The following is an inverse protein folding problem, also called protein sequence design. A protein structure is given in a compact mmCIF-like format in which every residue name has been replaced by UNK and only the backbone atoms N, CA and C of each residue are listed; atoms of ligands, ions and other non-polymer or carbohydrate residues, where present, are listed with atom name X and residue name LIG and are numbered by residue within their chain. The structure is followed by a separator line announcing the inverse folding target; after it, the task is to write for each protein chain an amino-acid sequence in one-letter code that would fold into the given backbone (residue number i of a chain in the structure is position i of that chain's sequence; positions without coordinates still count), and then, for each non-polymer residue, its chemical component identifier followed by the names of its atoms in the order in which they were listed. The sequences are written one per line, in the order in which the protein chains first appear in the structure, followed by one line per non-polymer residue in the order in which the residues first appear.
data_IF_255391562957
#
_entry.id   IF_255391562957
#
_cell.length_a   1.000
_cell.length_b   1.000
_cell.length_c   1.000
_cell.angle_alpha   90.00
_cell.angle_beta   90.00
_cell.angle_gamma   90.00
#
_symmetry.space_group_name_H-M   'P 1'
#
loop_
_entity.id
_entity.type
_entity.pdbx_description
1 polymer ?
#
# COMPACT_ATOMS: atom_id res chain seq x y z
N UNK A 1 -18.23 14.65 -19.93
CA UNK A 1 -18.22 16.28 -19.96
C UNK A 1 -19.48 16.93 -18.93
N UNK A 2 -20.48 16.31 -19.32
CA UNK A 2 -21.48 16.77 -18.11
C UNK A 2 -21.38 17.37 -16.25
N UNK A 3 -20.55 15.40 -15.85
CA UNK A 3 -20.01 15.06 -14.66
C UNK A 3 -18.83 16.20 -13.86
N UNK A 4 -17.76 16.48 -14.94
CA UNK A 4 -16.99 17.20 -14.38
C UNK A 4 -17.65 18.75 -14.39
N UNK A 5 -18.28 19.04 -15.24
CA UNK A 5 -18.81 20.86 -14.96
C UNK A 5 -19.34 21.06 -13.70
N UNK A 6 -20.66 20.34 -13.51
CA UNK A 6 -21.04 19.76 -12.09
C UNK A 6 -20.32 19.51 -10.95
N UNK A 7 -19.05 19.23 -11.05
CA UNK A 7 -18.26 19.10 -10.23
C UNK A 7 -17.57 20.29 -9.96
N UNK A 8 -17.14 21.18 -10.86
CA UNK A 8 -16.73 22.31 -10.56
C UNK A 8 -17.86 23.09 -10.15
N UNK A 9 -18.78 23.33 -10.52
CA UNK A 9 -19.78 24.20 -10.35
C UNK A 9 -20.50 23.63 -8.49
N UNK A 10 -20.47 22.39 -8.06
CA UNK A 10 -20.48 22.03 -7.11
C UNK A 10 -19.49 22.27 -5.82
N UNK A 11 -17.87 22.49 -6.03
CA UNK A 11 -17.03 23.03 -5.62
C UNK A 11 -16.82 24.61 -5.82
N UNK A 12 -17.46 24.88 -7.10
CA UNK A 12 -17.07 26.65 -6.65
C UNK A 12 -18.35 27.13 -5.88
N UNK A 13 -19.73 26.83 -5.50
CA UNK A 13 -20.92 27.10 -4.82
C UNK A 13 -20.55 26.54 -3.63
N UNK A 14 -20.46 25.50 -3.19
CA UNK A 14 -20.33 24.92 -1.89
C UNK A 14 -19.16 24.20 -1.30
N UNK A 15 -17.95 24.48 -2.29
CA UNK A 15 -16.74 24.08 -1.65
C UNK A 15 -16.00 23.82 -0.24
N UNK A 16 -15.96 25.46 -0.42
CA UNK A 16 -15.94 25.66 1.66
C UNK A 16 -16.40 24.65 2.11
N UNK A 17 -17.72 25.07 2.56
CA UNK A 17 -18.08 24.55 3.24
C UNK A 17 -18.54 22.62 3.61
N UNK A 18 -18.47 21.93 2.20
CA UNK A 18 -18.02 21.05 2.26
C UNK A 18 -16.64 20.78 2.72
N UNK A 19 -16.00 21.46 2.66
CA UNK A 19 -14.43 20.72 2.93
C UNK A 19 -14.46 20.91 4.03
N UNK A 20 -14.67 22.40 4.82
CA UNK A 20 -15.11 22.64 6.29
C UNK A 20 -15.45 21.01 7.45
N UNK A 21 -16.70 20.56 6.71
CA UNK A 21 -17.52 19.45 7.17
C UNK A 21 -16.19 18.34 7.04
N UNK A 22 -15.43 18.04 6.13
CA UNK A 22 -14.84 17.23 5.91
C UNK A 22 -13.31 16.93 6.79
N UNK A 23 -12.93 18.45 7.07
CA UNK A 23 -11.85 18.56 7.94
C UNK A 23 -12.64 18.17 9.69
N UNK A 24 -13.77 18.75 9.81
CA UNK A 24 -14.51 18.35 10.94
C UNK A 24 -14.41 16.87 11.62
N UNK A 25 -14.92 16.44 10.39
CA UNK A 25 -14.99 14.85 10.33
C UNK A 25 -13.56 14.13 10.66
N UNK A 26 -12.54 14.75 9.70
CA UNK A 26 -11.07 14.10 10.07
C UNK A 26 -10.80 14.42 11.36
N UNK A 27 -10.91 15.63 12.05
CA UNK A 27 -10.71 15.65 13.11
C UNK A 27 -10.89 15.44 14.44
N UNK A 28 -12.38 15.00 14.54
CA UNK A 28 -13.11 14.12 15.41
C UNK A 28 -12.87 12.37 15.12
N UNK A 29 -12.01 12.05 13.70
CA UNK A 29 -12.06 10.89 13.85
C UNK A 29 -10.19 10.58 14.39
N UNK A 30 -9.31 11.66 14.46
CA UNK A 30 -8.36 11.64 15.04
C UNK A 30 -8.07 11.83 16.28
N UNK A 31 -9.06 12.12 17.17
CA UNK A 31 -9.08 12.29 18.55
C UNK A 31 -9.20 11.43 18.59
N UNK A 32 -11.05 10.64 18.18
CA UNK A 32 -11.43 9.53 18.97
C UNK A 32 -10.59 8.17 19.07
N UNK A 33 -9.50 8.31 17.38
CA UNK A 33 -8.56 6.90 17.07
C UNK A 33 -7.69 7.13 17.96
N UNK A 34 -6.66 8.67 18.63
CA UNK A 34 -5.56 8.69 19.34
C UNK A 34 -6.08 8.20 20.87
N UNK A 35 -7.03 8.38 21.65
CA UNK A 35 -7.55 7.75 22.55
C UNK A 35 -7.71 6.25 22.90
N UNK A 36 -7.67 5.30 21.59
CA UNK A 36 -7.63 4.27 21.73
C UNK A 36 -6.27 3.29 21.54
N UNK A 37 -6.08 1.92 22.67
CA UNK A 37 -5.11 1.64 23.20
C UNK A 37 -4.39 0.90 21.89
N UNK A 38 -2.64 1.42 21.44
CA UNK A 38 -2.69 0.38 20.72
C UNK A 38 -2.78 1.00 19.19
N UNK A 39 -3.40 2.11 19.32
CA UNK A 39 -3.50 2.58 17.80
C UNK A 39 -2.51 3.42 18.07
N UNK A 40 -1.92 4.71 16.73
CA UNK A 40 -0.85 5.23 16.83
C UNK A 40 -1.59 6.03 15.08
N UNK A 41 -2.14 7.32 15.47
CA UNK A 41 -2.50 8.11 14.86
C UNK A 41 -1.10 9.08 14.02
N UNK A 42 -0.93 9.62 12.85
CA UNK A 42 0.15 10.05 12.37
C UNK A 42 -0.58 11.10 12.17
N UNK A 43 0.68 12.65 12.85
CA UNK A 43 0.44 13.74 12.55
C UNK A 43 1.20 14.28 12.84
N UNK A 44 1.69 15.35 11.66
CA UNK A 44 2.76 15.57 11.49
C UNK A 44 3.01 17.15 10.62
N UNK A 45 3.11 18.40 10.76
CA UNK A 45 2.84 19.34 10.00
C UNK A 45 2.92 19.27 8.82
N UNK A 46 2.43 19.88 7.99
CA UNK A 46 2.31 19.80 6.17
C UNK A 46 1.69 18.70 6.17
N UNK A 47 1.30 17.40 6.97
CA UNK A 47 0.60 16.23 6.34
C UNK A 47 -1.16 17.08 5.77
N UNK A 48 -1.62 16.34 4.84
CA UNK A 48 -3.25 16.54 4.71
C UNK A 48 -3.68 16.13 5.39
N UNK A 49 -4.62 16.78 6.15
CA UNK A 49 -5.59 16.35 7.13
C UNK A 49 -6.80 15.40 6.71
N UNK A 50 -7.28 15.19 5.49
CA UNK A 50 -8.47 14.57 5.09
C UNK A 50 -7.81 13.33 5.16
N UNK A 51 -6.41 12.94 4.91
CA UNK A 51 -5.24 12.00 4.68
C UNK A 51 -5.48 11.28 6.40
N UNK A 52 -6.01 10.31 6.88
CA UNK A 52 -5.89 9.73 7.80
C UNK A 52 -5.26 8.61 7.84
N UNK A 53 -3.96 8.90 8.45
CA UNK A 53 -3.16 7.56 8.90
C UNK A 53 -2.81 7.21 10.08
N UNK A 54 -3.60 5.65 10.04
CA UNK A 54 -3.39 4.88 11.12
C UNK A 54 -2.10 4.02 11.02
N UNK A 55 -1.92 3.36 12.42
CA UNK A 55 -1.18 2.35 12.35
C UNK A 55 -1.26 1.74 13.66
N UNK A 56 -1.33 0.15 13.59
CA UNK A 56 -1.64 -0.82 14.67
C UNK A 56 -0.15 -1.46 14.74
N UNK A 57 0.88 -1.19 14.32
CA UNK A 57 2.26 -1.54 14.87
C UNK A 57 2.88 -1.70 16.18
N UNK A 58 1.67 -0.87 17.11
CA UNK A 58 2.39 -1.33 18.85
C UNK A 58 1.46 -3.01 19.21
N UNK A 59 0.85 -3.27 18.26
CA UNK A 59 0.35 -4.43 18.77
C UNK A 59 1.09 -5.44 17.53
N UNK A 60 1.34 -5.26 16.71
CA UNK A 60 2.45 -5.90 15.76
C UNK A 60 1.51 -6.63 14.60
N UNK A 61 0.80 -5.53 14.08
CA UNK A 61 -0.79 -5.53 13.00
C UNK A 61 0.03 -5.37 12.52
N UNK A 62 0.59 -5.89 11.17
CA UNK A 62 0.54 -4.87 9.46
C UNK A 62 -0.46 -4.47 8.92
N UNK A 63 0.08 -3.48 8.29
CA UNK A 63 -1.02 -2.31 7.67
C UNK A 63 -1.70 -3.05 6.04
N UNK A 64 -0.73 -4.17 5.88
CA UNK A 64 -1.88 -5.10 4.80
C UNK A 64 -2.92 -6.01 5.50
N UNK A 65 -2.58 -6.37 6.82
CA UNK A 65 -3.55 -7.31 7.45
C UNK A 65 -4.53 -6.40 7.80
N UNK A 66 -4.40 -5.28 8.39
CA UNK A 66 -5.87 -4.33 9.21
C UNK A 66 -6.13 -3.92 8.17
N UNK A 67 -5.46 -3.61 6.94
CA UNK A 67 -6.40 -3.22 5.49
C UNK A 67 -7.71 -4.65 5.44
N UNK A 68 -7.30 -6.10 5.79
CA UNK A 68 -8.04 -7.02 4.67
C UNK A 68 -9.03 -7.29 5.75
N UNK A 69 -8.89 -7.04 7.47
CA UNK A 69 -9.63 -6.76 8.65
C UNK A 69 -10.68 -6.28 8.67
N UNK A 70 -10.22 -4.73 8.28
CA UNK A 70 -11.51 -3.81 7.89
C UNK A 70 -12.02 -4.35 7.22
N UNK A 71 -11.99 -4.90 6.10
CA UNK A 71 -12.27 -5.00 4.49
C UNK A 71 -13.40 -6.02 4.88
N UNK A 72 -12.96 -6.95 5.46
CA UNK A 72 -13.03 -8.43 5.36
C UNK A 72 -14.20 -8.93 6.38
N UNK A 73 -14.04 -8.20 7.49
CA UNK A 73 -14.37 -8.34 9.01
C UNK A 73 -15.86 -7.17 9.13
N UNK A 74 -15.29 -5.88 8.69
CA UNK A 74 -16.25 -4.79 8.71
C UNK A 74 -16.70 -3.89 7.64
N UNK A 75 -16.81 -4.34 6.67
CA UNK A 75 -16.80 -3.68 4.84
C UNK A 75 -16.30 -2.21 5.35
N UNK A 76 -15.22 -2.05 5.53
CA UNK A 76 -14.31 -0.83 5.76
C UNK A 76 -13.36 -0.64 4.75
N UNK A 77 -13.26 -0.35 3.91
CA UNK A 77 -12.50 -0.02 2.83
C UNK A 77 -11.51 1.13 2.78
N UNK A 78 -10.15 0.98 3.04
CA UNK A 78 -9.39 2.25 3.00
C UNK A 78 -8.41 1.84 1.96
N UNK A 79 -8.01 3.49 1.59
CA UNK A 79 -7.09 3.71 0.20
C UNK A 79 -5.93 3.16 0.38
N UNK A 80 -4.92 2.87 1.16
CA UNK A 80 -3.70 2.64 1.12
C UNK A 80 -3.56 1.49 2.04
N UNK A 81 -2.52 0.80 2.44
CA UNK A 81 -2.03 0.22 3.20
C UNK A 81 -0.42 0.15 2.76
N UNK A 82 0.74 0.23 3.82
CA UNK A 82 2.08 -0.28 3.81
C UNK A 82 2.20 -1.32 4.64
N UNK A 83 3.13 -1.42 5.12
CA UNK A 83 3.93 -2.84 6.09
C UNK A 83 3.61 -2.26 8.13
N UNK A 84 3.42 -0.53 7.99
CA UNK A 84 2.86 -0.30 8.94
C UNK A 84 1.70 0.00 9.25
N UNK A 85 1.17 0.97 8.26
CA UNK A 85 -0.20 1.80 8.39
C UNK A 85 -0.90 1.54 7.38
N UNK A 86 -2.40 1.89 7.89
CA UNK A 86 -3.23 2.18 7.05
C UNK A 86 -3.87 3.62 6.36
N UNK A 87 -4.57 4.22 5.54
CA UNK A 87 -4.36 5.42 4.68
C UNK A 87 -5.98 5.86 4.22
N UNK A 88 -7.10 6.59 5.18
CA UNK A 88 -8.41 6.05 4.99
C UNK A 88 -8.53 7.62 4.41
N UNK A 89 -9.31 8.22 3.04
CA UNK A 89 -9.25 9.40 2.57
C UNK A 89 -10.64 9.57 3.40
N UNK A 90 -10.69 10.97 4.16
CA UNK A 90 -12.08 11.42 4.69
C UNK A 90 -12.14 12.56 3.33
N UNK A 91 -13.72 12.21 2.29
CA UNK A 91 -13.81 13.36 1.46
C UNK A 91 -15.42 13.95 1.92
N UNK A 92 -15.88 14.97 0.97
CA UNK A 92 -16.92 15.58 1.46
C UNK A 92 -18.18 15.04 1.53
N UNK A 93 -17.71 14.00 0.73
CA UNK A 93 -19.23 12.73 0.36
C UNK A 93 -19.19 11.81 1.90
N UNK A 94 -17.86 12.08 3.12
CA UNK A 94 -18.35 10.90 3.76
C UNK A 94 -19.13 11.48 4.73
N UNK A 95 -20.05 10.69 5.95
CA UNK A 95 -20.70 11.19 6.85
C UNK A 95 -20.31 10.89 8.28
N UNK A 96 -21.18 11.44 9.09
CA UNK A 96 -20.58 11.17 10.77
C UNK A 96 -20.48 9.35 10.98
N UNK A 97 -21.85 9.12 10.17
CA UNK A 97 -21.69 7.22 10.33
C UNK A 97 -20.49 6.48 9.43
N UNK A 98 -20.12 7.10 8.26
CA UNK A 98 -19.60 6.29 7.31
C UNK A 98 -18.21 6.44 8.23
N UNK A 99 -17.59 7.48 8.80
CA UNK A 99 -16.19 7.77 9.72
C UNK A 99 -16.64 6.99 11.16
N UNK A 100 -17.71 7.18 11.77
CA UNK A 100 -17.59 6.30 12.98
C UNK A 100 -17.51 4.87 12.72
N UNK A 101 -18.26 4.55 11.66
CA UNK A 101 -17.99 2.88 11.43
C UNK A 101 -16.41 2.38 11.64
N UNK A 102 -15.35 3.66 10.51
CA UNK A 102 -14.12 3.27 10.44
C UNK A 102 -13.59 3.57 11.97
N UNK A 103 -13.83 4.44 12.42
CA UNK A 103 -13.47 4.56 13.86
C UNK A 103 -13.48 3.35 14.84
N UNK A 104 -15.00 2.90 14.72
CA UNK A 104 -15.46 1.89 15.63
C UNK A 104 -15.07 0.13 15.25
N UNK A 105 -14.47 0.59 13.67
CA UNK A 105 -13.93 -0.79 13.50
C UNK A 105 -12.80 -0.92 13.46
N UNK A 106 -11.92 -0.04 13.91
CA UNK A 106 -10.47 0.23 14.30
C UNK A 106 -10.56 0.15 15.90
N UNK A 107 -11.08 0.34 16.54
CA UNK A 107 -11.31 0.24 17.83
C UNK A 107 -11.84 -1.74 18.62
N UNK A 108 -12.61 -1.76 17.30
CA UNK A 108 -12.77 -3.01 17.57
C UNK A 108 -11.93 -4.26 17.47
N UNK A 109 -10.95 -3.95 16.43
CA UNK A 109 -10.01 -4.47 16.01
C UNK A 109 -8.81 -4.64 17.12
N UNK A 110 -8.37 -3.04 17.85
CA UNK A 110 -7.86 -3.23 18.75
C UNK A 110 -8.19 -4.16 20.21
N UNK A 111 -9.59 -4.16 20.66
CA UNK A 111 -9.63 -4.40 21.28
C UNK A 111 -10.00 -6.35 21.35
N UNK A 112 -10.16 -6.78 20.01
CA UNK A 112 -9.56 -8.17 19.67
C UNK A 112 -8.06 -8.80 20.35
N UNK A 113 -7.49 -8.11 20.15
CA UNK A 113 -5.86 -7.77 20.15
C UNK A 113 -5.28 -8.78 19.42
N UNK A 114 -4.13 -9.32 19.66
CA UNK A 114 -3.46 -10.48 18.88
C UNK A 114 -4.48 -11.67 17.93
N UNK A 115 -5.22 -11.62 18.37
CA UNK A 115 -5.76 -12.80 17.76
C UNK A 115 -5.78 -12.99 16.50
N UNK A 116 -5.07 -13.93 15.81
CA UNK A 116 -5.30 -14.02 14.35
C UNK A 116 -4.19 -13.09 13.75
N UNK A 117 -2.95 -12.34 14.26
CA UNK A 117 -2.26 -12.14 13.49
C UNK A 117 -1.36 -12.92 12.90
N UNK A 118 -1.10 -12.94 12.00
CA UNK A 118 -0.23 -13.72 10.55
C UNK A 118 1.05 -13.60 10.51
N UNK A 119 1.71 -12.17 10.57
CA UNK A 119 2.99 -11.97 10.68
C UNK A 119 2.97 -10.57 11.73
N UNK A 120 4.10 -10.64 12.43
CA UNK A 120 4.42 -9.46 13.48
C UNK A 120 5.37 -8.32 12.41
N UNK A 121 5.08 -7.27 12.66
CA UNK A 121 5.55 -6.07 12.63
C UNK A 121 6.17 -5.69 13.56
N UNK A 122 7.54 -4.56 13.52
CA UNK A 122 7.94 -3.72 14.18
C UNK A 122 7.90 -2.53 13.55
N UNK A 123 7.72 -1.26 14.73
CA UNK A 123 8.35 -0.23 14.29
C UNK A 123 9.55 0.27 13.85
N UNK A 124 9.99 0.59 12.40
CA UNK A 124 11.12 0.57 11.84
C UNK A 124 11.01 -0.21 10.48
N UNK A 125 10.10 -1.35 10.63
CA UNK A 125 10.34 -2.28 9.22
C UNK A 125 9.50 -1.19 8.14
N UNK A 126 9.09 -0.49 8.39
CA UNK A 126 8.60 0.53 6.96
C UNK A 126 9.36 0.80 6.54
N UNK A 127 10.09 1.83 7.24
CA UNK A 127 11.42 3.05 7.32
C UNK A 127 12.54 1.90 6.07
N UNK A 128 12.51 0.81 6.67
CA UNK A 128 13.85 -0.27 6.41
C UNK A 128 13.40 -0.79 4.53
N UNK A 129 11.98 -1.22 4.53
CA UNK A 129 11.36 -1.07 3.04
C UNK A 129 11.40 -0.22 2.33
N UNK A 130 11.00 0.72 2.56
CA UNK A 130 10.99 1.79 2.32
C UNK A 130 12.70 2.45 1.63
N UNK A 131 13.74 2.16 2.49
CA UNK A 131 14.77 2.64 2.09
C UNK A 131 15.60 1.02 0.86
N UNK A 132 14.80 -0.08 0.62
CA UNK A 132 15.09 -0.60 -0.19
C UNK A 132 14.26 -0.75 -1.38
N UNK A 133 13.42 -0.01 -1.20
CA UNK A 133 12.74 0.88 -2.73
C UNK A 133 13.32 1.54 -3.63
N UNK A 134 14.13 2.04 -2.61
CA UNK A 134 14.77 3.56 -2.94
C UNK A 134 16.40 2.80 -3.43
N UNK A 135 16.72 2.06 -3.63
CA UNK A 135 17.85 1.37 -3.51
C UNK A 135 18.02 1.40 -5.13
N UNK A 136 19.38 1.48 -5.60
CA UNK A 136 19.51 1.89 -7.08
C UNK A 136 19.77 1.02 -7.74
N UNK A 137 18.85 0.08 -8.69
CA UNK A 137 19.31 -1.03 -9.19
C UNK A 137 20.09 -0.99 -10.18
N UNK A 138 20.68 -1.39 -10.52
CA UNK A 138 21.46 -1.96 -12.06
C UNK A 138 20.91 -1.74 -13.61
N UNK A 139 20.99 -1.01 -14.12
CA UNK A 139 20.61 -1.32 -15.37
C UNK A 139 21.28 -1.29 -16.40
N UNK A 140 20.85 -2.47 -16.94
CA UNK A 140 21.11 -3.20 -17.98
C UNK A 140 20.92 -2.58 -19.11
N UNK A 141 19.58 -2.44 -19.35
CA UNK A 141 18.92 -1.88 -20.73
C UNK A 141 17.67 -0.61 -20.31
N UNK A 142 17.67 0.03 -21.22
CA UNK A 142 16.71 0.93 -21.30
C UNK A 142 15.41 0.47 -21.23
N UNK A 143 14.35 1.26 -20.47
CA UNK A 143 13.18 0.81 -19.87
C UNK A 143 12.56 0.49 -21.22
N UNK A 144 12.78 1.14 -22.16
CA UNK A 144 11.93 0.98 -23.57
C UNK A 144 12.18 -0.06 -24.30
N UNK A 145 14.03 -0.23 -24.40
CA UNK A 145 14.60 -1.71 -25.05
C UNK A 145 13.88 -2.99 -24.46
N UNK A 146 14.08 -2.69 -23.04
CA UNK A 146 13.45 -4.13 -22.68
C UNK A 146 11.71 -4.26 -22.39
N UNK A 147 10.63 -3.16 -22.71
CA UNK A 147 9.87 -3.45 -22.61
C UNK A 147 9.07 -3.99 -24.44
N UNK A 148 9.96 -3.45 -25.17
CA UNK A 148 10.05 -3.66 -26.73
C UNK A 148 10.80 -5.37 -27.00
N UNK A 149 11.34 -5.91 -26.13
CA UNK A 149 12.28 -6.85 -26.62
C UNK A 149 11.84 -7.74 -26.58
N UNK A 150 12.10 -9.36 -26.57
CA UNK A 150 11.40 -10.85 -26.30
C UNK A 150 11.56 -10.98 -25.11
N UNK A 151 10.74 -11.37 -24.64
CA UNK A 151 10.56 -11.56 -23.38
C UNK A 151 9.74 -13.24 -22.92
N UNK A 152 10.25 -13.59 -21.49
CA UNK A 152 9.95 -14.99 -21.16
C UNK A 152 9.36 -14.97 -19.82
N UNK A 153 8.61 -16.05 -19.44
CA UNK A 153 8.54 -16.42 -18.23
C UNK A 153 8.95 -17.09 -17.55
N UNK A 154 9.64 -16.53 -16.47
CA UNK A 154 10.30 -17.72 -15.34
C UNK A 154 9.91 -17.62 -14.22
N UNK A 155 10.37 -18.72 -13.43
CA UNK A 155 10.22 -18.84 -12.17
C UNK A 155 10.87 -17.36 -11.21
N UNK A 156 10.21 -17.58 -10.19
CA UNK A 156 11.05 -15.88 -9.39
C UNK A 156 12.15 -16.20 -9.03
N UNK A 157 12.54 -17.89 -8.20
CA UNK A 157 13.33 -18.19 -7.91
C UNK A 157 14.64 -18.19 -8.98
N UNK A 158 14.44 -18.17 -10.00
CA UNK A 158 15.16 -18.33 -10.81
C UNK A 158 16.01 -17.15 -11.52
N UNK A 159 15.04 -15.70 -11.08
CA UNK A 159 15.47 -14.76 -11.74
C UNK A 159 16.42 -13.74 -11.47
N UNK A 160 16.90 -13.98 -10.17
CA UNK A 160 18.15 -13.52 -9.76
C UNK A 160 19.72 -13.48 -11.33
N UNK A 161 19.70 -12.41 -11.21
CA UNK A 161 21.03 -11.90 -12.79
C UNK A 161 19.78 -11.70 -14.36
N UNK A 162 18.65 -11.64 -14.09
CA UNK A 162 17.85 -11.69 -15.06
C UNK A 162 17.66 -10.13 -14.82
N UNK A 163 16.81 -9.59 -16.43
CA UNK A 163 16.69 -8.24 -16.43
C UNK A 163 15.46 -8.42 -16.63
N UNK A 164 14.66 -7.68 -15.51
CA UNK A 164 13.09 -7.37 -15.94
C UNK A 164 12.59 -6.81 -16.91
N UNK A 165 11.47 -7.49 -17.70
CA UNK A 165 10.85 -6.93 -18.98
C UNK A 165 9.80 -6.14 -18.47
N UNK A 166 9.27 -6.20 -17.29
CA UNK A 166 7.86 -5.61 -16.70
C UNK A 166 8.32 -4.26 -14.94
N UNK A 167 7.09 -3.97 -15.16
CA UNK A 167 7.19 -2.91 -13.63
C UNK A 167 6.95 -4.42 -12.49
N UNK A 168 8.07 -4.28 -11.42
CA UNK A 168 7.66 -4.69 -10.29
C UNK A 168 7.53 -4.43 -9.24
N UNK A 169 6.16 -4.19 -8.69
CA UNK A 169 5.90 -3.33 -7.48
C UNK A 169 4.81 -4.32 -6.27
N UNK A 170 5.16 -3.37 -5.25
CA UNK A 170 3.97 -3.93 -4.11
C UNK A 170 2.89 -3.47 -4.67
N UNK A 171 1.57 -3.55 -4.35
CA UNK A 171 0.37 -2.54 -4.76
C UNK A 171 -0.54 -2.82 -4.09
N UNK A 172 -0.67 -2.37 -2.47
CA UNK A 172 0.07 -1.10 -2.36
C UNK A 172 1.55 -0.90 -1.88
N UNK A 173 2.13 -0.11 -2.21
CA UNK A 173 1.79 1.22 -1.89
C UNK A 173 1.69 1.37 -3.44
N UNK A 174 2.57 0.75 -4.67
CA UNK A 174 2.52 0.99 -5.96
C UNK A 174 3.87 1.77 -6.51
N UNK A 175 4.78 1.58 -5.29
CA UNK A 175 5.89 2.30 -5.76
C UNK A 175 7.09 1.20 -6.45
N UNK A 176 7.51 1.22 -7.79
CA UNK A 176 8.13 0.46 -8.23
C UNK A 176 9.21 -0.12 -7.43
N UNK A 177 9.54 -1.45 -7.15
CA UNK A 177 10.93 -1.76 -6.83
C UNK A 177 12.03 -2.47 -8.00
N UNK A 178 11.13 -2.77 -9.04
CA UNK A 178 12.05 -2.82 -10.13
C UNK A 178 11.37 -2.13 -11.45
N UNK A 179 12.28 -1.42 -12.01
CA UNK A 179 11.63 -1.18 -13.79
C UNK A 179 11.95 -2.07 -14.60
N UNK A 180 11.68 -1.90 -16.02
CA UNK A 180 12.09 -2.74 -17.39
C UNK A 180 13.80 -2.55 -17.47
N UNK A 181 13.93 -3.22 -17.89
CA UNK A 181 15.54 -3.03 -17.81
C UNK A 181 16.80 -2.84 -16.55
N UNK A 182 15.99 -3.21 -15.75
CA UNK A 182 17.19 -3.05 -14.28
C UNK A 182 16.95 -4.56 -13.87
N UNK A 183 18.33 -5.28 -13.48
CA UNK A 183 19.02 -6.24 -12.91
C UNK A 183 18.38 -7.09 -11.83
N UNK A 184 17.82 -8.19 -12.03
CA UNK A 184 17.07 -8.27 -10.53
C UNK A 184 18.00 -9.00 -9.51
N UNK A 185 18.39 -8.56 -8.70
CA UNK A 185 19.58 -9.42 -7.78
C UNK A 185 18.80 -9.95 -6.37
N UNK A 186 19.85 -10.96 -5.66
CA UNK A 186 19.06 -10.83 -4.22
C UNK A 186 18.78 -10.38 -3.33
N UNK A 187 19.08 -9.07 -3.34
CA UNK A 187 18.00 -8.19 -2.56
C UNK A 187 16.75 -7.54 -2.98
N UNK A 188 16.71 -7.64 -4.13
CA UNK A 188 15.03 -7.25 -4.59
C UNK A 188 14.50 -8.86 -4.32
N UNK A 189 14.99 -9.94 -4.60
CA UNK A 189 14.38 -11.20 -4.34
C UNK A 189 13.81 -11.12 -2.37
N UNK A 190 14.59 -10.87 -1.59
CA UNK A 190 14.39 -11.20 -0.32
C UNK A 190 13.57 -9.60 0.07
N UNK A 191 13.45 -8.75 -0.54
CA UNK A 191 12.29 -7.41 -0.18
C UNK A 191 11.03 -8.31 -1.02
N UNK A 192 11.03 -8.70 -1.66
CA UNK A 192 9.76 -9.42 -2.36
C UNK A 192 9.49 -10.47 -1.69
N UNK A 193 10.40 -11.50 -1.18
CA UNK A 193 9.34 -12.42 -0.07
C UNK A 193 9.42 -12.18 1.15
N UNK A 194 9.86 -10.96 1.83
CA UNK A 194 9.69 -10.12 2.92
C UNK A 194 8.45 -9.23 2.39
N UNK A 195 7.75 -9.25 1.63
CA UNK A 195 6.50 -8.20 1.43
C UNK A 195 5.47 -9.08 1.58
N UNK A 196 5.61 -10.30 0.60
CA UNK A 196 4.68 -11.63 0.53
C UNK A 196 4.57 -12.01 1.59
N UNK A 197 5.34 -12.37 2.62
CA UNK A 197 5.36 -12.63 3.71
C UNK A 197 4.12 -11.62 5.05
N UNK A 198 4.14 -10.46 4.56
CA UNK A 198 3.35 -8.79 5.24
C UNK A 198 2.35 -9.18 4.68
N UNK A 199 1.48 -10.12 3.91
CA UNK A 199 0.29 -9.89 3.11
C UNK A 199 0.78 -9.28 1.73
N UNK A 200 1.09 -8.40 1.28
CA UNK A 200 1.57 -7.07 0.16
C UNK A 200 1.88 -8.13 -1.14
N UNK A 201 0.21 -7.26 -2.00
CA UNK A 201 0.54 -8.32 -3.55
C UNK A 201 1.30 -7.82 -4.44
N UNK A 202 1.61 -8.05 -5.65
CA UNK A 202 2.71 -7.37 -6.57
C UNK A 202 2.41 -7.54 -7.80
N UNK A 203 1.89 -5.92 -8.21
CA UNK A 203 2.03 -5.96 -9.80
C UNK A 203 3.43 -6.25 -10.81
N UNK A 204 3.25 -7.31 -11.71
CA UNK A 204 4.43 -7.67 -12.69
C UNK A 204 4.76 -9.09 -11.94
N UNK A 205 4.09 -9.58 -10.78
CA UNK A 205 3.88 -11.01 -10.38
C UNK A 205 2.83 -11.93 -10.72
N UNK A 206 3.03 -13.32 -11.12
CA UNK A 206 1.89 -13.61 -11.10
C UNK A 206 2.19 -15.62 -10.50
N UNK A 207 0.62 -16.31 -11.30
CA UNK A 207 0.88 -17.41 -10.31
C UNK A 207 1.24 -18.40 -11.26
N UNK A 208 2.27 -18.88 -11.32
CA UNK A 208 3.02 -20.40 -12.21
C UNK A 208 1.86 -21.51 -12.02
N UNK A 209 1.90 -22.20 -13.50
CA UNK A 209 1.46 -23.60 -13.05
C UNK A 209 1.49 -24.57 -12.16
N UNK A 210 2.69 -24.76 -11.03
CA UNK A 210 3.45 -25.21 -10.12
C UNK A 210 2.67 -24.44 -8.71
N UNK A 211 1.91 -23.17 -8.83
CA UNK A 211 1.42 -22.20 -7.96
C UNK A 211 3.02 -21.86 -7.01
N UNK A 212 3.90 -21.67 -8.22
CA UNK A 212 5.29 -20.56 -7.78
C UNK A 212 4.81 -19.25 -8.09
N UNK A 213 5.34 -18.19 -8.03
CA UNK A 213 5.70 -17.25 -8.62
C UNK A 213 6.61 -16.85 -9.48
N UNK A 214 5.93 -16.75 -10.46
CA UNK A 214 6.82 -16.29 -12.03
C UNK A 214 6.80 -14.81 -12.25
N UNK A 215 7.49 -14.59 -13.13
CA UNK A 215 8.35 -13.29 -13.03
C UNK A 215 8.53 -12.90 -15.16
N UNK A 216 7.98 -12.15 -15.59
CA UNK A 216 8.64 -11.68 -17.10
C UNK A 216 9.65 -10.93 -16.91
N UNK A 217 10.83 -11.64 -17.96
CA UNK A 217 12.02 -11.08 -18.04
C UNK A 217 12.15 -11.15 -19.30
N UNK A 218 13.48 -9.90 -20.16
CA UNK A 218 13.96 -10.65 -21.43
C UNK A 218 14.43 -11.56 -21.64
N UNK A 219 14.18 -12.31 -22.63
CA UNK A 219 14.92 -13.58 -23.22
C UNK A 219 16.20 -13.45 -23.50
N UNK A 220 16.89 -14.28 -23.26
CA UNK A 220 17.90 -14.52 -23.90
C UNK A 220 19.37 -13.29 -22.92
N UNK A 221 18.92 -12.53 -22.47
CA UNK A 221 19.75 -11.62 -21.67
C UNK A 221 20.11 -12.49 -19.88
N UNK A 222 21.41 -12.86 -20.15
CA UNK A 222 21.50 -13.39 -18.65
C UNK A 222 23.12 -13.01 -18.23
N UNK A 223 23.12 -12.15 -17.29
CA UNK A 223 24.11 -11.42 -16.81
C UNK A 223 24.98 -12.93 -15.72
#
# INVERSE_FOLDING_TARGET
MTSLDIAATVVRMRGHQLMEKALELSARARKRLAEVEGVRVLDRPGMDRLKLTVSMVNRGIAGYELKSKLMDEYNVRVELADFENVVAFITYADTVETVDALVDAIKGLSEQGDRGVRARVHAGDQARFTSALFAPAERALLPRQATLAAHELIKLSQAEGRVCAEVVAPYPPGIPLLYPGEVIDSEHLDVIDTALSLGAAFRGLAAGSDGGLVVTVVKDVKR
#
